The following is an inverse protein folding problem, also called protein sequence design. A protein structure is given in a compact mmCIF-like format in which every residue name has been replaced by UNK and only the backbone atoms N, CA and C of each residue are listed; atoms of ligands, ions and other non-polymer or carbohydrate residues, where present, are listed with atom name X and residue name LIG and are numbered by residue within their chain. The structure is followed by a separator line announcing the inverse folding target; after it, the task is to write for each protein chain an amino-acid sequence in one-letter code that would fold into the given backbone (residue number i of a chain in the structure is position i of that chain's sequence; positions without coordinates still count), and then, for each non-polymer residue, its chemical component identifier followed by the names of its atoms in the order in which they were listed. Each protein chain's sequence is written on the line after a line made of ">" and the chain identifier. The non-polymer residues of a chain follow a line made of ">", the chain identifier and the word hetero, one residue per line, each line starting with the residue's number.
data_IF_617745801845
#
_entry.id   IF_617745801845
#
_cell.length_a   1.000
_cell.length_b   1.000
_cell.length_c   1.000
_cell.angle_alpha   90.00
_cell.angle_beta   90.00
_cell.angle_gamma   90.00
#
_symmetry.space_group_name_H-M   'P 1'
#
loop_
_entity.id
_entity.type
_entity.pdbx_description
1 polymer ?
#
# COMPACT_ATOMS: atom_id res chain seq x y z
N UNK A 1 -14.57 1.56 0.68
CA UNK A 1 -13.07 1.84 0.35
C UNK A 1 -11.92 2.19 1.53
N UNK A 2 -10.81 1.36 1.43
CA UNK A 2 -10.11 1.30 2.41
C UNK A 2 -8.79 1.38 1.81
N UNK A 3 -7.86 2.91 2.65
CA UNK A 3 -6.21 3.29 1.86
C UNK A 3 -5.82 2.70 2.82
N UNK A 4 -4.72 2.22 2.50
CA UNK A 4 -3.40 2.18 3.45
C UNK A 4 -2.37 2.47 3.20
N UNK A 5 -1.39 3.93 3.75
CA UNK A 5 -0.82 4.26 2.89
C UNK A 5 0.22 4.69 4.55
N UNK A 6 2.07 4.83 3.79
CA UNK A 6 2.96 4.96 4.64
C UNK A 6 3.83 4.53 4.75
N UNK A 7 4.98 4.04 5.21
CA UNK A 7 6.29 3.90 4.87
C UNK A 7 6.60 2.88 6.11
N UNK A 8 7.67 1.79 5.65
CA UNK A 8 8.44 0.41 6.43
C UNK A 8 9.87 0.56 6.04
N UNK A 9 10.86 1.11 7.76
CA UNK A 9 11.84 1.51 7.25
C UNK A 9 12.99 -0.01 7.32
N UNK A 10 13.65 -0.37 6.82
CA UNK A 10 14.75 -1.32 6.86
C UNK A 10 16.10 -1.18 6.78
N UNK A 11 16.76 -2.29 7.04
CA UNK A 11 18.13 -1.84 6.76
C UNK A 11 18.81 -1.60 5.44
N UNK A 12 19.11 -0.31 5.15
CA UNK A 12 19.54 0.50 3.73
C UNK A 12 20.15 -0.38 2.97
N UNK A 13 20.73 -1.31 2.98
CA UNK A 13 21.77 -2.87 2.62
C UNK A 13 21.06 -3.97 2.08
N UNK A 14 19.63 -3.99 2.67
CA UNK A 14 19.10 -5.18 2.73
C UNK A 14 17.52 -4.75 1.55
N UNK A 15 17.11 -3.37 1.66
CA UNK A 15 15.66 -3.17 1.10
C UNK A 15 16.01 -3.50 -0.36
N UNK A 16 16.52 -3.45 -1.30
CA UNK A 16 16.85 -4.48 -2.83
C UNK A 16 16.60 -5.91 -2.57
N UNK A 17 16.98 -6.68 -1.48
CA UNK A 17 16.53 -7.91 -1.79
C UNK A 17 15.11 -8.20 -1.02
N UNK A 18 14.89 -7.27 -0.06
CA UNK A 18 13.69 -7.63 0.46
C UNK A 18 12.23 -7.26 -0.49
N UNK A 19 12.23 -6.50 -1.30
CA UNK A 19 11.76 -6.03 -2.36
C UNK A 19 11.82 -7.35 -3.33
N UNK A 20 12.46 -7.77 -3.83
CA UNK A 20 12.79 -8.88 -4.03
C UNK A 20 11.98 -10.09 -3.81
N UNK A 21 12.18 -10.33 -2.60
CA UNK A 21 11.84 -11.74 -2.02
C UNK A 21 10.43 -11.42 -1.63
N UNK A 22 9.88 -9.93 -1.78
CA UNK A 22 8.42 -10.01 -1.52
C UNK A 22 7.22 -9.93 -2.66
N UNK A 23 7.96 -9.96 -4.30
CA UNK A 23 7.54 -9.69 -5.46
C UNK A 23 6.26 -10.92 -5.21
N UNK A 24 6.47 -12.11 -4.87
CA UNK A 24 5.60 -12.96 -5.41
C UNK A 24 4.40 -12.60 -4.09
N UNK A 25 4.50 -12.37 -2.48
CA UNK A 25 3.96 -12.23 -1.74
C UNK A 25 2.44 -10.86 -2.35
N UNK A 26 3.34 -9.95 -3.52
CA UNK A 26 2.61 -8.65 -3.86
C UNK A 26 2.17 -9.42 -5.25
N UNK A 27 2.18 -10.27 -6.07
CA UNK A 27 1.56 -10.60 -6.78
C UNK A 27 0.50 -11.68 -6.24
N UNK A 28 0.75 -12.36 -5.39
CA UNK A 28 -0.76 -13.16 -4.52
C UNK A 28 -1.36 -12.66 -4.19
N UNK A 29 -1.11 -11.34 -3.32
CA UNK A 29 -1.83 -10.31 -2.86
C UNK A 29 -2.68 -9.57 -3.74
N UNK A 30 -2.33 -8.96 -5.49
CA UNK A 30 -3.06 -8.39 -5.93
C UNK A 30 -3.97 -9.50 -6.82
N UNK A 31 -4.17 -10.67 -6.65
CA UNK A 31 -5.08 -11.40 -7.15
C UNK A 31 -6.27 -11.70 -6.14
N UNK A 32 -6.12 -10.83 -4.68
CA UNK A 32 -7.06 -11.47 -3.32
C UNK A 32 -8.46 -10.99 -4.17
N UNK A 33 -9.30 -11.19 -3.67
CA UNK A 33 -10.99 -10.38 -3.51
C UNK A 33 -10.81 -9.50 -3.03
N UNK A 34 -11.07 -8.04 -3.83
CA UNK A 34 -11.22 -6.73 -3.17
C UNK A 34 -10.04 -5.98 -3.31
N UNK A 35 -8.72 -6.73 -3.51
CA UNK A 35 -7.54 -5.82 -3.54
C UNK A 35 -7.28 -4.84 -4.92
N UNK A 36 -7.46 -3.76 -5.04
CA UNK A 36 -7.60 -3.18 -5.66
C UNK A 36 -6.41 -2.62 -6.40
N UNK A 37 -5.42 -1.91 -5.36
CA UNK A 37 -3.70 -1.70 -5.77
C UNK A 37 -2.97 -2.37 -4.35
N UNK A 38 -1.96 -2.66 -4.90
CA UNK A 38 -1.12 -3.34 -3.44
C UNK A 38 0.70 -2.84 -3.94
N UNK A 39 1.14 -1.83 -3.53
CA UNK A 39 2.39 -1.30 -4.11
C UNK A 39 3.38 -1.74 -2.51
N UNK A 40 4.89 -1.93 -2.88
CA UNK A 40 5.67 -1.76 -2.09
C UNK A 40 6.51 -1.45 -2.57
N UNK A 41 7.44 -0.21 -2.65
CA UNK A 41 8.29 0.52 -3.45
C UNK A 41 9.42 1.87 -2.47
N UNK A 42 10.73 1.45 -3.67
CA UNK A 42 11.76 2.03 -2.88
C UNK A 42 11.25 3.80 -2.89
N UNK A 43 11.69 4.99 -1.69
CA UNK A 43 11.79 5.74 -1.84
C UNK A 43 12.82 6.20 -2.15
N UNK A 44 12.69 7.16 -3.26
CA UNK A 44 13.74 7.50 -4.37
C UNK A 44 14.97 8.04 -3.69
N UNK A 45 14.96 8.97 -2.26
CA UNK A 45 15.51 9.31 -1.35
C UNK A 45 16.31 9.21 0.22
N UNK A 46 15.41 8.31 0.54
CA UNK A 46 16.02 7.39 1.72
C UNK A 46 16.06 6.07 1.61
N UNK A 47 17.52 5.96 1.52
CA UNK A 47 17.51 4.35 0.86
C UNK A 47 17.14 3.00 1.63
N UNK A 48 16.63 2.98 3.27
CA UNK A 48 16.33 1.97 3.69
C UNK A 48 14.71 2.55 3.66
N UNK A 49 13.95 3.40 2.83
CA UNK A 49 12.77 3.25 2.98
C UNK A 49 11.66 2.68 2.22
N UNK A 50 11.00 2.32 2.43
CA UNK A 50 10.16 1.59 1.56
C UNK A 50 8.38 1.86 1.65
N UNK A 51 8.09 2.66 0.56
CA UNK A 51 6.71 3.31 0.55
C UNK A 51 5.42 2.05 0.00
N UNK A 52 4.74 2.22 1.24
CA UNK A 52 3.68 1.06 0.86
C UNK A 52 1.99 2.23 0.75
N UNK A 53 1.69 1.30 -0.19
CA UNK A 53 0.13 1.76 -0.66
C UNK A 53 -0.92 0.51 -1.42
N UNK A 54 -2.09 0.73 -0.12
CA UNK A 54 -2.74 -0.33 -0.26
C UNK A 54 -4.22 0.20 -0.63
N UNK A 55 -5.27 -0.24 -1.48
CA UNK A 55 -6.79 -0.02 -1.63
C UNK A 55 -7.36 -1.24 -1.92
N UNK A 56 -8.17 -1.34 -0.83
CA UNK A 56 -8.92 -2.47 -1.03
C UNK A 56 -10.48 -1.99 -0.70
N UNK A 57 -11.42 -2.56 -1.51
CA UNK A 57 -12.90 -2.00 -1.50
C UNK A 57 -13.55 -2.26 -0.27
N UNK A 58 -13.40 -3.16 1.02
CA UNK A 58 -13.96 -3.29 2.22
C UNK A 58 -13.37 -3.09 2.89
N UNK A 59 -13.78 -3.11 4.35
CA UNK A 59 -13.00 -3.75 5.28
C UNK A 59 -13.18 -5.37 5.46
N UNK A 60 -14.24 -5.38 5.10
CA UNK A 60 -14.27 -7.11 4.94
C UNK A 60 -12.98 -7.91 4.06
N UNK A 61 -12.97 -7.55 2.61
CA UNK A 61 -11.65 -7.63 2.08
C UNK A 61 -10.75 -7.61 2.64
N UNK A 62 -10.14 -6.61 3.56
CA UNK A 62 -8.92 -6.16 4.10
C UNK A 62 -8.73 -7.15 5.22
N UNK A 63 -9.80 -7.72 6.09
CA UNK A 63 -9.70 -8.07 7.35
C UNK A 63 -9.40 -9.84 6.89
N UNK A 64 -9.80 -10.00 5.70
CA UNK A 64 -9.59 -11.42 5.06
C UNK A 64 -8.04 -11.21 4.10
N UNK A 65 -7.85 -10.37 4.26
CA UNK A 65 -5.99 -10.32 3.69
C UNK A 65 -5.42 -10.52 5.07
N UNK A 66 -5.80 -9.57 6.21
CA UNK A 66 -4.86 -10.15 7.54
C UNK A 66 -4.68 -11.26 7.90
N UNK A 67 -5.95 -11.78 7.77
CA UNK A 67 -6.51 -13.25 8.35
C UNK A 67 -6.02 -14.71 7.15
N UNK A 68 -5.44 -14.16 6.16
CA UNK A 68 -4.65 -15.08 5.18
C UNK A 68 -3.34 -15.35 5.10
N UNK A 69 -2.68 -15.92 4.44
CA UNK A 69 -1.11 -16.54 4.71
C UNK A 69 -0.51 -15.24 3.74
N UNK A 70 -1.04 -14.62 2.84
CA UNK A 70 -0.79 -13.70 2.03
C UNK A 70 0.24 -12.32 3.02
N UNK A 71 -0.96 -12.09 4.03
CA UNK A 71 -0.17 -10.90 4.81
C UNK A 71 0.74 -11.26 5.29
N UNK A 72 1.08 -12.10 6.12
CA UNK A 72 1.86 -13.24 6.84
C UNK A 72 3.35 -13.00 6.38
N UNK A 73 2.75 -13.80 5.34
CA UNK A 73 4.39 -14.24 3.94
C UNK A 73 5.16 -12.97 3.72
N UNK A 74 4.39 -12.09 3.98
CA UNK A 74 5.32 -10.95 3.42
C UNK A 74 5.44 -10.06 4.77
N UNK A 75 5.14 -9.99 5.84
CA UNK A 75 5.76 -9.38 7.08
C UNK A 75 6.64 -9.99 7.74
N UNK A 76 6.70 -11.50 7.46
CA UNK A 76 7.30 -12.34 7.61
C UNK A 76 9.10 -11.99 6.54
N UNK A 77 8.77 -12.03 5.40
CA UNK A 77 9.36 -11.57 4.29
C UNK A 77 10.69 -10.50 4.82
N UNK A 78 9.81 -9.41 4.79
CA UNK A 78 10.21 -8.27 5.12
C UNK A 78 11.26 -7.93 6.43
N UNK A 79 10.46 -8.54 7.82
CA UNK A 79 11.03 -8.98 8.88
C UNK A 79 12.12 -9.66 9.22
N UNK A 80 12.48 -10.13 7.91
CA UNK A 80 14.02 -10.78 7.55
C UNK A 80 15.13 -10.18 7.40
N UNK A 81 14.63 -8.69 7.04
CA UNK A 81 15.37 -7.82 6.18
C UNK A 81 15.29 -6.12 7.34
N UNK A 82 15.09 -6.76 8.55
CA UNK A 82 15.94 -6.05 9.67
C UNK A 82 15.07 -4.42 9.62
N UNK A 83 13.90 -4.82 10.02
CA UNK A 83 12.72 -3.89 10.08
C UNK A 83 12.51 -2.79 11.09
N UNK A 84 12.85 -1.46 11.07
CA UNK A 84 13.54 -0.30 11.85
C UNK A 84 12.84 0.54 11.99
N UNK A 85 11.46 0.67 11.44
CA UNK A 85 10.59 1.43 11.76
C UNK A 85 9.06 0.87 10.79
N UNK A 86 8.01 1.08 11.45
CA UNK A 86 6.83 1.00 10.51
C UNK A 86 5.71 1.95 10.88
N UNK A 87 5.65 3.24 9.80
CA UNK A 87 4.27 3.97 9.89
C UNK A 87 3.28 3.75 8.62
N UNK A 88 2.33 3.18 8.86
CA UNK A 88 1.45 2.70 8.49
C UNK A 88 0.29 3.03 8.76
N UNK A 89 -0.79 3.58 8.23
CA UNK A 89 -2.07 4.08 8.57
C UNK A 89 -2.80 3.72 7.61
N UNK A 90 -4.19 3.67 8.09
CA UNK A 90 -5.70 3.04 7.09
C UNK A 90 -6.05 4.31 6.91
N UNK A 91 -7.04 4.56 5.78
CA UNK A 91 -7.77 5.88 6.02
C UNK A 91 -8.91 4.97 5.22
N UNK A 92 -10.28 5.60 5.95
CA UNK A 92 -11.99 5.40 5.25
C UNK A 92 -11.73 6.46 4.29
N UNK A 93 -12.10 5.63 2.94
CA UNK A 93 -12.66 6.91 2.33
C UNK A 93 -14.02 7.31 1.78
N UNK A 94 -14.66 8.25 2.21
CA UNK A 94 -15.80 8.72 2.45
C UNK A 94 -16.32 9.36 0.59
N UNK A 95 -15.06 9.60 -0.46
CA UNK A 95 -15.44 10.25 -1.41
C UNK A 95 -14.25 9.98 -2.05
N UNK A 96 -14.24 9.46 -3.45
CA UNK A 96 -13.06 9.37 -4.51
C UNK A 96 -13.59 9.98 -5.79
N UNK A 97 -12.47 11.01 -6.40
CA UNK A 97 -12.97 11.37 -7.56
C UNK A 97 -11.47 12.05 -8.21
N UNK A 98 -11.35 12.16 -9.73
CA UNK A 98 -10.22 12.29 -10.79
C UNK A 98 -9.78 13.62 -9.50
N UNK A 99 -8.07 13.62 -9.86
CA UNK A 99 -7.65 14.84 -9.81
C UNK A 99 -7.95 15.94 -10.66
N UNK A 100 -8.02 15.45 -11.83
CA UNK A 100 -8.39 16.60 -13.11
C UNK A 100 -9.76 16.72 -13.47
N UNK A 101 -10.47 17.46 -13.50
CA UNK A 101 -11.90 17.55 -13.83
C UNK A 101 -12.08 17.74 -14.85
N UNK A 102 -13.21 17.91 -15.83
CA UNK A 102 -13.33 17.89 -17.37
C UNK A 102 -12.68 18.16 -18.25
N UNK A 103 -12.09 19.83 -17.72
CA UNK A 103 -11.60 20.66 -18.37
C UNK A 103 -10.00 20.12 -18.22
N UNK A 104 -9.50 19.27 -17.54
CA UNK A 104 -8.03 18.91 -17.72
C UNK A 104 -7.01 19.75 -16.37
N UNK A 105 -7.98 20.31 -15.92
CA UNK A 105 -7.54 21.21 -14.60
C UNK A 105 -7.18 20.28 -12.87
N UNK A 106 -6.08 20.65 -13.00
CA UNK A 106 -6.06 19.68 -11.44
C UNK A 106 -6.79 20.68 -10.43
N UNK A 107 -8.01 20.12 -9.24
CA UNK A 107 -8.44 20.59 -8.86
C UNK A 107 -8.13 19.53 -7.41
N UNK A 108 -8.06 20.72 -6.24
CA UNK A 108 -7.75 20.07 -4.66
C UNK A 108 -8.74 20.11 -4.01
N UNK A 109 -9.98 21.00 -4.49
CA UNK A 109 -11.07 21.27 -3.83
C UNK A 109 -12.32 20.07 -4.82
N UNK A 110 -13.52 19.16 -4.36
CA UNK A 110 -14.16 18.36 -4.59
C UNK A 110 -15.28 18.59 -5.41
N UNK A 111 -15.25 17.82 -6.27
CA UNK A 111 -16.40 19.02 -7.82
C UNK A 111 -17.05 18.02 -8.17
N UNK A 112 -17.12 16.81 -7.98
CA UNK A 112 -18.52 15.35 -8.12
C UNK A 112 -19.20 15.05 -6.73
N UNK A 113 -19.05 15.97 -5.81
CA UNK A 113 -20.09 15.60 -4.41
C UNK A 113 -21.23 15.83 -4.70
N UNK A 114 -22.04 16.42 -5.80
CA UNK A 114 -22.91 17.31 -6.07
C UNK A 114 -23.73 17.96 -4.85
N UNK A 115 -22.95 18.58 -4.02
CA UNK A 115 -23.47 19.30 -3.19
C UNK A 115 -22.66 21.11 -3.17
#
# INVERSE_FOLDING_TARGET
>A
MIILAGTVDVDPEKRTAALIAGRPHVEATRAQKGCIDYAWTEDPLLPGRICVFERWESERDLQAHFEGPHYLAMLQTIAAHDIRGIDVAKYRIALSEPVYDPQGKPRADFFTSGE
#
